data_IF_335213677546
#
_entry.id   IF_335213677546
#
_cell.length_a   1.000
_cell.length_b   1.000
_cell.length_c   1.000
_cell.angle_alpha   90.00
_cell.angle_beta   90.00
_cell.angle_gamma   90.00
#
_symmetry.space_group_name_H-M   'P 1'
#
loop_
_entity.id
_entity.type
_entity.pdbx_description
1 polymer ?
#
# COMPACT_ATOMS: atom_id res chain seq x y z
N UNK A 1 6.45 -3.84 19.16
CA UNK A 1 6.49 -2.42 18.61
C UNK A 1 5.75 -1.56 18.75
N UNK A 2 5.34 -0.70 19.34
CA UNK A 2 3.93 0.00 19.05
C UNK A 2 3.96 0.74 17.74
N UNK A 3 2.54 0.45 16.81
CA UNK A 3 2.31 1.78 15.66
C UNK A 3 1.12 2.67 15.95
N UNK A 4 1.71 3.28 16.59
CA UNK A 4 0.55 4.81 16.57
C UNK A 4 -0.44 4.58 16.12
N UNK A 5 -1.83 5.24 16.33
CA UNK A 5 -2.40 5.74 15.73
C UNK A 5 -2.69 7.29 15.67
N UNK A 6 -2.76 7.80 14.79
CA UNK A 6 -2.71 9.35 14.48
C UNK A 6 -4.37 9.80 13.90
N UNK A 7 -5.23 10.73 14.78
CA UNK A 7 -6.32 11.66 14.65
C UNK A 7 -6.12 12.46 13.24
N UNK A 8 -6.80 12.00 11.92
CA UNK A 8 -6.49 13.24 11.11
C UNK A 8 -8.23 14.50 11.12
N UNK A 9 -9.02 13.82 11.70
CA UNK A 9 -10.08 15.34 12.30
C UNK A 9 -9.34 16.28 12.49
N UNK A 10 -8.88 17.13 12.74
CA UNK A 10 -8.28 18.34 12.44
C UNK A 10 -7.58 18.72 11.90
N UNK A 11 -6.97 17.66 10.32
CA UNK A 11 -6.44 18.23 9.30
C UNK A 11 -7.31 19.58 8.56
N UNK A 12 -6.69 20.04 8.57
CA UNK A 12 -6.62 21.56 8.12
C UNK A 12 -5.51 22.03 7.11
N UNK A 13 -5.36 22.51 5.82
CA UNK A 13 -4.21 22.86 5.35
C UNK A 13 -4.03 23.80 5.20
N UNK A 14 -5.00 24.96 5.48
CA UNK A 14 -4.88 26.32 6.24
C UNK A 14 -4.29 26.72 7.48
N UNK A 15 -4.68 25.71 8.21
CA UNK A 15 -4.19 25.71 9.63
C UNK A 15 -2.20 25.00 10.35
N UNK A 16 -1.57 26.24 9.75
CA UNK A 16 -0.07 25.85 10.48
C UNK A 16 0.33 25.04 11.56
N UNK A 17 -0.64 25.28 12.54
CA UNK A 17 -0.11 24.83 13.71
C UNK A 17 -0.77 23.82 13.57
N UNK A 18 -1.85 23.61 13.22
CA UNK A 18 -2.22 21.71 13.84
C UNK A 18 -1.88 20.87 12.42
N UNK A 19 -1.32 21.11 11.09
CA UNK A 19 -0.23 20.48 10.40
C UNK A 19 0.94 20.15 11.25
N UNK A 20 1.72 21.25 11.94
CA UNK A 20 2.64 20.97 12.78
C UNK A 20 2.73 20.00 13.89
N UNK A 21 1.68 19.91 14.26
CA UNK A 21 1.48 18.86 15.23
C UNK A 21 1.28 17.63 14.84
N UNK A 22 0.72 17.39 13.51
CA UNK A 22 0.43 15.85 12.73
C UNK A 22 1.44 15.59 11.96
N UNK A 23 2.61 16.72 11.51
CA UNK A 23 3.70 16.66 10.93
C UNK A 23 5.06 15.81 12.15
N UNK A 24 4.42 16.29 13.19
CA UNK A 24 5.71 15.66 14.23
C UNK A 24 4.94 14.15 14.78
N UNK A 25 3.85 14.04 15.03
CA UNK A 25 3.34 12.55 15.04
C UNK A 25 3.77 11.43 14.19
N UNK A 26 3.49 11.56 12.82
CA UNK A 26 3.81 11.13 11.34
C UNK A 26 5.42 11.23 11.37
N UNK A 27 6.05 12.03 11.79
CA UNK A 27 7.73 11.89 11.69
C UNK A 27 8.02 10.87 12.75
N UNK A 28 8.03 10.65 13.58
CA UNK A 28 7.95 10.13 14.98
C UNK A 28 7.40 8.55 14.53
N UNK A 29 6.63 8.43 13.89
CA UNK A 29 5.99 7.06 13.56
C UNK A 29 6.74 6.70 12.22
N UNK A 30 7.07 7.59 11.58
CA UNK A 30 7.99 7.42 10.08
C UNK A 30 9.31 6.26 10.23
N UNK A 31 10.10 7.19 11.12
CA UNK A 31 11.28 7.36 11.77
C UNK A 31 11.66 5.96 12.96
N UNK A 32 10.40 5.82 13.63
CA UNK A 32 10.56 4.64 14.09
C UNK A 32 10.39 2.51 13.77
N UNK A 33 8.84 3.21 13.24
CA UNK A 33 8.66 1.89 12.70
C UNK A 33 8.36 1.88 11.12
N UNK A 34 8.45 3.13 10.41
CA UNK A 34 7.75 2.95 9.35
C UNK A 34 6.33 2.96 8.94
N UNK A 35 5.92 2.59 9.70
CA UNK A 35 4.38 2.35 10.06
C UNK A 35 3.39 3.50 11.07
N UNK A 36 2.20 3.34 10.61
CA UNK A 36 1.21 4.09 11.80
C UNK A 36 -0.04 3.79 11.22
N UNK A 37 -1.24 4.21 12.31
CA UNK A 37 -2.74 3.67 11.94
C UNK A 37 -3.06 5.15 11.88
N UNK A 38 -4.31 6.01 10.58
CA UNK A 38 -4.83 7.18 10.27
C UNK A 38 -6.18 6.64 10.60
N UNK A 39 -6.96 7.27 11.48
CA UNK A 39 -8.54 7.81 11.82
C UNK A 39 -8.94 8.90 11.02
N UNK A 40 -10.62 8.80 10.49
CA UNK A 40 -10.39 10.20 10.00
C UNK A 40 -10.08 10.66 8.68
N UNK A 41 -8.97 10.26 7.90
CA UNK A 41 -8.35 10.27 6.88
C UNK A 41 -9.73 11.03 5.41
N UNK A 42 -10.69 10.98 6.17
CA UNK A 42 -11.59 11.76 4.70
C UNK A 42 -11.91 10.24 3.71
N UNK A 43 -11.91 9.23 4.02
CA UNK A 43 -12.44 8.03 3.86
C UNK A 43 -13.16 7.65 4.48
N UNK A 44 -14.37 7.28 3.92
CA UNK A 44 -15.77 7.13 5.12
C UNK A 44 -15.70 5.06 5.44
N UNK A 45 -15.98 4.69 7.00
CA UNK A 45 -16.41 3.59 7.05
C UNK A 45 -17.55 2.79 5.78
N UNK A 46 -18.36 3.53 5.40
CA UNK A 46 -19.44 3.28 4.22
C UNK A 46 -18.64 2.71 2.89
N UNK A 47 -17.53 3.41 2.62
CA UNK A 47 -17.37 3.21 1.41
C UNK A 47 -15.86 2.27 1.29
N UNK A 48 -15.67 2.10 2.89
CA UNK A 48 -14.41 0.77 3.28
C UNK A 48 -15.35 -0.36 2.95
N UNK A 49 -16.93 -0.54 3.47
CA UNK A 49 -17.44 -1.57 3.93
C UNK A 49 -18.06 -2.37 2.57
N UNK A 50 -18.37 -1.17 1.63
CA UNK A 50 -18.44 -1.15 0.10
C UNK A 50 -17.72 -1.99 -0.46
N UNK A 51 -16.53 -1.88 -0.75
CA UNK A 51 -15.25 -2.09 -1.40
C UNK A 51 -15.22 -3.02 -0.75
N UNK A 52 -15.47 -3.93 0.68
CA UNK A 52 -15.10 -4.83 0.88
C UNK A 52 -15.89 -6.03 0.39
N UNK A 53 -17.66 -5.69 0.32
CA UNK A 53 -18.72 -6.22 0.23
C UNK A 53 -17.92 -6.35 -1.40
N UNK A 54 -17.87 -5.89 -2.67
CA UNK A 54 -17.85 -6.07 -3.45
C UNK A 54 -16.32 -6.54 -3.91
N UNK A 55 -14.88 -7.04 -2.86
CA UNK A 55 -14.62 -7.58 -2.77
C UNK A 55 -14.85 -9.02 -2.78
N UNK A 56 -15.59 -9.22 -1.80
CA UNK A 56 -15.92 -11.07 -1.26
C UNK A 56 -17.00 -11.35 -2.38
N UNK A 57 -18.23 -10.65 -2.67
CA UNK A 57 -18.58 -10.78 -3.96
C UNK A 57 -18.06 -11.16 -5.33
N UNK A 58 -16.48 -10.67 -5.54
CA UNK A 58 -15.51 -11.18 -6.46
C UNK A 58 -14.97 -12.25 -6.40
N UNK A 59 -14.49 -12.61 -5.38
CA UNK A 59 -13.59 -13.71 -4.75
C UNK A 59 -14.78 -15.30 -4.46
N UNK A 60 -16.04 -14.72 -4.36
CA UNK A 60 -16.94 -15.85 -4.45
C UNK A 60 -17.30 -16.68 -5.76
N UNK A 61 -16.64 -15.72 -6.72
CA UNK A 61 -16.95 -16.54 -8.20
C UNK A 61 -16.65 -17.58 -8.59
N UNK A 62 -16.29 -18.34 -9.18
CA UNK A 62 -16.00 -19.40 -10.36
C UNK A 62 -14.82 -19.02 -10.36
N UNK A 63 -14.14 -19.72 -10.40
CA UNK A 63 -12.56 -19.68 -11.16
C UNK A 63 -13.06 -19.34 -12.51
N UNK A 64 -14.26 -20.38 -13.62
CA UNK A 64 -13.95 -19.65 -14.81
C UNK A 64 -14.72 -18.29 -15.20
N UNK A 65 -15.13 -17.60 -13.52
CA UNK A 65 -16.05 -16.38 -13.99
C UNK A 65 -15.04 -15.44 -13.80
N UNK A 66 -13.87 -15.79 -12.49
CA UNK A 66 -12.74 -14.56 -12.14
C UNK A 66 -11.76 -14.58 -13.50
N UNK A 67 -11.80 -15.34 -14.48
CA UNK A 67 -10.37 -15.92 -15.23
C UNK A 67 -10.75 -15.15 -16.20
N UNK A 68 -12.08 -14.44 -16.57
CA UNK A 68 -12.25 -13.78 -17.44
C UNK A 68 -12.00 -11.69 -17.70
N UNK A 69 -11.38 -11.77 -16.46
CA UNK A 69 -10.80 -10.67 -15.93
C UNK A 69 -9.27 -10.95 -15.34
N UNK A 70 -8.33 -11.82 -16.27
CA UNK A 70 -7.38 -12.40 -16.08
C UNK A 70 -6.20 -11.31 -16.22
N UNK A 71 -5.16 -11.31 -14.85
CA UNK A 71 -4.55 -10.39 -15.42
C UNK A 71 -3.24 -11.02 -16.39
N UNK A 72 -3.08 -9.55 -17.02
CA UNK A 72 -1.89 -10.35 -18.64
C UNK A 72 -0.47 -9.58 -18.41
N UNK A 73 -0.19 -8.54 -18.21
CA UNK A 73 1.37 -7.86 -17.97
C UNK A 73 1.37 -7.09 -16.85
N UNK A 74 2.48 -6.70 -16.20
CA UNK A 74 3.22 -5.83 -14.85
C UNK A 74 3.30 -4.43 -16.10
N UNK A 75 3.10 -3.88 -17.14
CA UNK A 75 3.03 -3.00 -17.43
C UNK A 75 1.90 -2.63 -17.44
N UNK A 76 0.72 -3.20 -17.80
CA UNK A 76 -0.77 -3.19 -17.67
C UNK A 76 -1.14 -2.76 -15.77
N UNK A 77 -0.79 -4.01 -15.44
CA UNK A 77 -1.02 -4.14 -13.98
C UNK A 77 -2.18 -4.54 -13.87
N UNK A 78 -3.27 -4.77 -13.94
CA UNK A 78 -4.45 -4.67 -14.34
C UNK A 78 -4.99 -6.22 -14.53
N UNK A 79 -6.11 -6.75 -13.64
CA UNK A 79 -6.57 -8.16 -13.43
C UNK A 79 -6.46 -8.49 -12.26
N UNK A 80 -7.01 -9.75 -12.61
CA UNK A 80 -7.12 -11.39 -11.52
C UNK A 80 -6.22 -12.28 -11.54
N UNK A 81 -5.28 -12.48 -10.50
CA UNK A 81 -4.34 -13.52 -10.31
C UNK A 81 -5.06 -14.73 -9.47
N UNK A 82 -4.73 -15.61 -9.50
CA UNK A 82 -5.59 -16.85 -8.79
C UNK A 82 -4.00 -17.58 -7.98
N UNK A 83 -4.73 -17.74 -7.15
CA UNK A 83 -4.15 -18.25 -5.74
C UNK A 83 -2.39 -19.26 -6.58
N UNK A 84 -1.17 -19.44 -5.53
CA UNK A 84 0.19 -19.29 -5.63
C UNK A 84 0.65 -18.96 -7.07
N UNK A 85 0.29 -18.13 -7.69
CA UNK A 85 0.77 -17.43 -8.61
C UNK A 85 1.94 -16.34 -8.24
N UNK A 86 1.55 -15.70 -7.15
CA UNK A 86 2.59 -14.42 -6.82
C UNK A 86 3.87 -15.20 -5.96
N UNK A 87 5.14 -14.41 -5.83
CA UNK A 87 6.30 -14.81 -4.86
C UNK A 87 6.61 -13.98 -4.53
N UNK A 88 6.38 -13.17 -2.98
CA UNK A 88 7.12 -12.02 -2.98
C UNK A 88 8.44 -12.34 -2.26
N UNK A 89 8.26 -13.05 -1.84
CA UNK A 89 9.90 -13.98 -1.04
C UNK A 89 10.16 -14.99 -2.01
N UNK A 90 10.47 -15.05 -3.08
CA UNK A 90 11.29 -16.09 -4.02
C UNK A 90 11.95 -17.44 -3.71
N UNK A 91 12.38 -17.29 -2.21
CA UNK A 91 13.02 -18.39 -1.66
C UNK A 91 11.92 -19.11 -1.04
N UNK A 92 10.69 -18.96 -0.90
CA UNK A 92 9.49 -19.93 -0.30
C UNK A 92 8.57 -20.25 -0.92
N UNK A 93 7.96 -21.28 -0.68
CA UNK A 93 6.53 -21.51 -1.65
C UNK A 93 5.90 -20.21 -2.14
N UNK A 94 5.01 -19.98 -2.85
CA UNK A 94 4.51 -19.15 -3.45
C UNK A 94 3.04 -18.52 -2.47
N UNK A 95 2.90 -17.64 -2.24
CA UNK A 95 2.02 -16.86 -1.14
C UNK A 95 0.27 -17.63 -1.71
N UNK A 96 0.14 -17.59 -0.67
CA UNK A 96 -1.80 -18.29 -0.33
C UNK A 96 -2.43 -17.07 -0.39
N UNK A 97 -2.57 -16.64 -1.83
CA UNK A 97 -3.28 -15.64 -1.82
C UNK A 97 -3.90 -15.20 -3.40
N UNK A 98 -5.39 -14.37 -3.63
CA UNK A 98 -5.81 -14.48 -4.61
C UNK A 98 -5.66 -13.01 -4.72
N UNK A 99 -5.69 -12.13 -6.16
CA UNK A 99 -5.57 -10.73 -6.04
C UNK A 99 -6.79 -10.31 -6.90
N UNK A 100 -7.35 -9.18 -6.95
CA UNK A 100 -7.47 -8.23 -8.29
C UNK A 100 -6.39 -7.15 -8.47
N UNK A 101 -6.41 -7.13 -9.70
CA UNK A 101 -5.28 -5.55 -9.50
C UNK A 101 -5.58 -4.58 -10.26
N UNK A 102 -5.44 -3.32 -10.07
CA UNK A 102 -6.05 -2.12 -10.45
C UNK A 102 -4.57 -1.13 -10.59
N UNK A 103 -4.49 -0.48 -12.13
CA UNK A 103 -3.37 0.27 -11.83
C UNK A 103 -3.79 1.91 -12.85
N UNK A 104 -3.30 3.12 -12.59
CA UNK A 104 -3.86 4.22 -13.09
C UNK A 104 -5.32 4.19 -13.75
N UNK A 105 -6.38 4.11 -12.52
CA UNK A 105 -8.01 3.89 -12.61
C UNK A 105 -8.43 4.91 -13.38
N UNK A 106 -7.28 6.47 -13.34
CA UNK A 106 -8.21 7.62 -13.92
C UNK A 106 -8.20 7.48 -15.23
N UNK A 107 -7.14 7.28 -16.04
CA UNK A 107 -7.01 7.00 -16.97
C UNK A 107 -7.08 5.51 -18.06
N UNK A 108 -7.49 4.31 -17.11
CA UNK A 108 -7.84 3.25 -17.82
C UNK A 108 -9.36 3.23 -18.52
N UNK A 109 -9.26 2.35 -19.82
CA UNK A 109 -9.83 2.57 -21.03
C UNK A 109 -11.83 1.76 -20.54
N UNK A 110 -11.89 2.43 -19.97
CA UNK A 110 -13.48 2.48 -19.43
C UNK A 110 -14.73 1.58 -20.43
N UNK A 111 -14.02 0.97 -21.73
CA UNK A 111 -14.64 -0.30 -22.59
C UNK A 111 -13.79 -1.51 -22.02
N UNK A 112 -12.97 -1.41 -21.39
CA UNK A 112 -12.46 -2.49 -21.28
C UNK A 112 -13.60 -4.01 -20.59
N UNK A 113 -13.26 -4.77 -21.42
CA UNK A 113 -14.27 -6.14 -21.19
C UNK A 113 -13.89 -6.91 -20.21
N UNK A 114 -12.84 -6.63 -19.74
CA UNK A 114 -11.82 -7.63 -18.54
C UNK A 114 -12.74 -7.45 -17.08
N UNK A 115 -13.53 -6.17 -17.04
CA UNK A 115 -14.21 -5.69 -16.05
C UNK A 115 -15.64 -6.41 -15.66
N UNK A 116 -15.20 -7.36 -14.51
CA UNK A 116 -16.20 -8.07 -14.11
C UNK A 116 -17.75 -7.43 -14.01
N UNK A 117 -18.19 -5.87 -13.68
CA UNK A 117 -19.50 -5.81 -14.09
C UNK A 117 -18.76 -3.90 -14.34
N UNK A 118 -20.10 -2.95 -14.87
CA UNK A 118 -19.62 -1.41 -14.84
C UNK A 118 -19.96 -1.41 -13.33
N UNK A 119 -20.69 -1.69 -12.70
CA UNK A 119 -20.94 -1.33 -11.06
C UNK A 119 -19.61 -2.08 -10.23
N UNK A 120 -18.58 -2.68 -10.48
CA UNK A 120 -17.86 -2.89 -9.90
C UNK A 120 -16.85 -2.51 -10.15
N UNK A 121 -16.72 -1.52 -11.88
CA UNK A 121 -15.53 -0.81 -11.93
C UNK A 121 -15.95 0.60 -11.53
N UNK A 122 -17.22 1.34 -11.63
CA UNK A 122 -17.47 2.72 -10.96
C UNK A 122 -17.41 2.34 -10.02
N UNK A 123 -17.69 1.67 -8.64
CA UNK A 123 -17.41 1.90 -7.33
C UNK A 123 -15.80 1.87 -6.95
N UNK A 124 -14.73 0.65 -7.72
CA UNK A 124 -13.74 0.97 -7.44
C UNK A 124 -12.98 1.98 -7.98
N UNK A 125 -13.32 2.99 -9.23
CA UNK A 125 -12.90 4.42 -9.10
C UNK A 125 -13.65 5.27 -8.39
N UNK A 126 -14.76 5.30 -7.86
CA UNK A 126 -15.00 6.35 -6.65
C UNK A 126 -14.20 5.88 -5.50
N UNK A 127 -13.96 4.94 -5.09
CA UNK A 127 -12.77 4.71 -3.68
C UNK A 127 -11.26 4.59 -4.10
N UNK A 128 -10.62 4.80 -5.31
CA UNK A 128 -9.49 5.06 -5.84
C UNK A 128 -9.56 6.23 -5.95
N UNK A 129 -10.22 7.18 -6.13
CA UNK A 129 -10.40 8.59 -5.94
C UNK A 129 -10.57 9.56 -4.43
N UNK A 130 -10.99 8.57 -3.65
CA UNK A 130 -10.91 8.92 -1.96
C UNK A 130 -9.30 8.94 -1.47
N UNK A 131 -9.29 7.34 -2.22
CA UNK A 131 -8.21 6.53 -1.62
C UNK A 131 -6.59 7.62 -2.33
N UNK A 132 -6.91 8.45 -2.90
CA UNK A 132 -5.82 9.73 -3.77
C UNK A 132 -5.94 10.77 -3.10
N UNK A 133 -7.49 10.97 -2.82
CA UNK A 133 -7.59 12.73 -1.96
C UNK A 133 -6.88 12.56 -0.70
N UNK A 134 -6.88 11.34 0.12
CA UNK A 134 -6.70 10.77 1.52
C UNK A 134 -5.38 10.43 1.51
N UNK A 135 -4.35 9.93 0.18
CA UNK A 135 -2.98 10.35 0.43
C UNK A 135 -2.53 11.18 0.30
N UNK A 136 -3.22 12.35 -0.75
CA UNK A 136 -2.69 13.72 -0.85
C UNK A 136 -2.28 14.63 0.51
N UNK A 137 -3.49 14.15 1.10
CA UNK A 137 -3.85 14.62 3.00
C UNK A 137 -2.57 14.75 3.40
N UNK A 138 -2.05 13.80 3.37
CA UNK A 138 -0.55 12.71 4.34
C UNK A 138 0.51 13.35 3.39
N UNK A 139 0.44 13.30 2.21
CA UNK A 139 1.60 13.72 1.44
C UNK A 139 1.73 15.96 1.83
N UNK A 140 0.76 16.17 1.89
CA UNK A 140 0.98 17.32 2.91
C UNK A 140 1.76 17.44 4.01
N UNK A 141 1.55 16.75 4.73
CA UNK A 141 1.70 16.54 6.02
C UNK A 141 3.38 15.81 6.05
N UNK A 142 3.43 15.22 4.87
CA UNK A 142 4.84 14.76 4.64
C UNK A 142 6.26 15.75 4.88
N UNK A 143 5.18 16.93 3.62
CA UNK A 143 6.15 17.98 3.11
C UNK A 143 6.26 18.69 4.09
N UNK A 144 5.30 19.21 5.25
CA UNK A 144 5.56 19.62 6.11
C UNK A 144 6.39 19.37 7.16
N UNK A 145 6.51 17.76 7.80
CA UNK A 145 7.85 17.25 8.13
C UNK A 145 9.17 17.47 7.80
N UNK A 146 8.89 17.49 6.78
CA UNK A 146 10.35 17.72 5.91
C UNK A 146 10.96 18.52 5.55
N UNK A 147 10.30 19.78 5.69
CA UNK A 147 10.52 21.11 5.56
C UNK A 147 10.43 21.66 4.16
N UNK A 148 9.54 20.89 3.62
CA UNK A 148 9.54 21.00 2.07
C UNK A 148 8.40 22.22 1.83
N UNK A 149 7.87 22.60 0.31
CA UNK A 149 6.72 23.40 0.04
C UNK A 149 5.75 22.67 0.30
N UNK A 150 4.45 22.86 0.31
CA UNK A 150 3.01 22.14 1.09
C UNK A 150 2.40 21.07 -0.13
N UNK A 151 2.91 21.48 -1.03
CA UNK A 151 1.93 20.27 -2.13
C UNK A 151 3.67 19.77 -2.95
N UNK A 152 4.98 20.29 -2.38
CA UNK A 152 5.65 19.14 -3.32
C UNK A 152 5.80 17.93 -3.56
N UNK A 153 5.30 16.74 -2.29
CA UNK A 153 5.09 15.73 -3.25
C UNK A 153 4.10 14.99 -3.89
N UNK A 154 2.44 15.99 -3.81
CA UNK A 154 1.38 16.30 -4.36
C UNK A 154 1.28 16.67 -5.96
N UNK A 155 2.36 17.35 -6.39
CA UNK A 155 2.42 17.47 -7.81
C UNK A 155 2.75 16.08 -8.24
N UNK A 156 3.69 15.56 -7.81
CA UNK A 156 4.36 13.92 -8.23
C UNK A 156 2.99 13.09 -8.43
N UNK A 157 2.31 12.85 -7.99
CA UNK A 157 1.02 12.06 -7.79
C UNK A 157 0.05 12.33 -8.19
N UNK A 158 -0.50 12.50 -9.73
CA UNK A 158 -0.82 12.51 -10.57
C UNK A 158 -2.33 11.66 -10.82
N UNK A 159 -1.93 10.27 -10.35
CA UNK A 159 -2.66 8.97 -10.15
C UNK A 159 -2.04 7.81 -11.45
N UNK A 160 -1.07 8.24 -12.34
CA UNK A 160 -0.34 7.87 -12.78
C UNK A 160 0.47 6.24 -12.63
N UNK A 161 0.74 6.20 -11.65
CA UNK A 161 1.11 4.94 -10.84
C UNK A 161 0.55 4.68 -9.42
N UNK A 162 -0.23 5.02 -9.12
CA UNK A 162 -1.30 4.18 -8.56
C UNK A 162 -1.98 2.85 -8.51
N UNK A 163 -1.61 2.26 -7.46
CA UNK A 163 -2.39 0.54 -7.69
C UNK A 163 -3.30 0.49 -6.50
N UNK A 164 -4.73 0.09 -7.23
CA UNK A 164 -5.57 -0.71 -6.01
C UNK A 164 -5.37 -2.13 -5.88
N UNK A 165 -5.40 -2.74 -4.81
CA UNK A 165 -5.75 -4.65 -4.87
C UNK A 165 -6.58 -4.77 -4.18
N UNK A 166 -7.07 -5.24 -4.40
CA UNK A 166 -8.37 -6.60 -3.72
C UNK A 166 -7.10 -7.75 -3.26
N UNK A 167 -7.38 -8.16 -2.42
CA UNK A 167 -6.49 -9.65 -1.60
C UNK A 167 -7.53 -9.97 -1.02
N UNK A 168 -7.61 -11.75 -1.45
CA UNK A 168 -8.56 -12.28 -1.11
C UNK A 168 -7.53 -13.70 0.19
N UNK A 169 -7.38 -13.83 0.89
CA UNK A 169 -6.66 -15.17 2.07
C UNK A 169 -7.65 -16.51 2.49
N UNK A 170 -7.81 -17.05 1.55
CA UNK A 170 -8.18 -17.89 1.66
C UNK A 170 -8.30 -18.69 3.40
N UNK A 171 -9.15 -19.61 3.93
CA UNK A 171 -8.67 -19.82 5.06
C UNK A 171 -8.44 -21.43 4.66
N UNK A 172 -7.03 -22.10 5.62
CA UNK A 172 -6.73 -23.10 4.83
C UNK A 172 -6.40 -24.17 6.08
N UNK A 173 -6.85 -25.55 6.51
CA UNK A 173 -6.22 -26.80 7.30
C UNK A 173 -4.51 -26.69 7.47
N UNK A 174 -4.20 -26.69 8.92
CA UNK A 174 -2.75 -26.36 8.99
C UNK A 174 -1.61 -27.68 8.15
N UNK A 175 -2.49 -28.65 7.22
CA UNK A 175 -1.89 -29.69 6.67
C UNK A 175 -1.53 -29.21 5.16
N UNK A 176 -2.78 -28.71 4.98
CA UNK A 176 -2.92 -28.07 3.40
C UNK A 176 -1.69 -26.54 2.98
N UNK A 177 -1.16 -26.04 4.21
CA UNK A 177 0.18 -25.31 4.23
C UNK A 177 1.55 -26.05 4.43
N UNK A 178 2.59 -25.28 3.14
CA UNK A 178 3.84 -26.19 3.37
C UNK A 178 4.47 -25.21 4.30
N UNK A 179 5.51 -25.56 4.84
CA UNK A 179 6.58 -25.11 6.10
C UNK A 179 7.29 -24.04 4.75
N UNK A 180 7.16 -22.98 5.60
CA UNK A 180 7.38 -21.79 5.77
C UNK A 180 6.39 -20.92 4.75
N UNK A 181 4.93 -21.28 4.51
CA UNK A 181 4.63 -20.50 3.81
C UNK A 181 3.93 -19.49 3.82
N UNK A 182 3.46 -18.51 3.53
CA UNK A 182 3.08 -17.11 4.23
C UNK A 182 1.82 -17.38 3.54
N UNK A 183 0.98 -16.15 3.60
CA UNK A 183 -0.10 -15.25 2.80
C UNK A 183 0.50 -14.47 2.03
N UNK A 184 1.72 -13.75 2.71
CA UNK A 184 2.04 -12.63 1.60
C UNK A 184 3.34 -12.94 2.55
N UNK A 185 4.45 -12.99 1.45
CA UNK A 185 6.20 -13.32 2.16
C UNK A 185 6.75 -12.18 2.67
N UNK A 186 7.64 -12.46 3.21
CA UNK A 186 7.89 -11.01 3.48
C UNK A 186 8.73 -10.08 2.62
N UNK A 187 8.05 -9.07 2.32
CA UNK A 187 8.68 -7.88 1.39
C UNK A 187 9.26 -6.08 2.46
N UNK A 188 9.56 -5.54 1.47
CA UNK A 188 8.84 -4.19 1.43
C UNK A 188 8.17 -3.66 0.36
N UNK A 189 7.46 -2.57 0.30
CA UNK A 189 6.91 -1.90 -0.63
C UNK A 189 7.63 -0.69 -1.78
N UNK A 190 7.54 -1.17 -2.65
CA UNK A 190 8.99 -0.82 -3.45
C UNK A 190 8.44 0.86 -3.83
N UNK A 191 7.28 1.54 -3.26
CA UNK A 191 7.24 2.65 -3.58
C UNK A 191 7.43 3.87 -2.78
N UNK A 192 5.96 4.62 -2.73
CA UNK A 192 6.34 5.62 -1.49
C UNK A 192 5.84 5.70 -0.31
N UNK A 193 4.12 5.40 -0.66
CA UNK A 193 3.22 5.27 1.06
C UNK A 193 2.29 4.10 0.57
N UNK A 194 1.93 3.03 1.27
CA UNK A 194 0.75 2.51 1.32
C UNK A 194 -0.16 2.55 2.35
N UNK A 195 -1.14 2.30 1.67
CA UNK A 195 -3.19 2.44 2.45
C UNK A 195 -3.81 0.91 2.44
N UNK A 196 -3.41 0.19 3.41
CA UNK A 196 -4.17 -0.45 3.76
C UNK A 196 -5.11 -0.94 4.91
N UNK A 197 -6.22 -1.36 3.95
CA UNK A 197 -7.61 -1.43 4.56
C UNK A 197 -7.18 -2.75 5.07
N UNK A 198 -8.07 -3.67 6.48
CA UNK A 198 -8.15 -4.58 6.90
C UNK A 198 -9.83 -4.57 7.62
N UNK A 199 -10.43 -5.87 7.09
CA UNK A 199 -11.05 -6.43 7.89
C UNK A 199 -10.93 -6.84 9.00
N UNK A 200 -12.02 -7.25 10.29
CA UNK A 200 -11.50 -7.61 11.61
C UNK A 200 -10.79 -8.94 11.42
N UNK A 201 -10.00 -9.47 10.71
CA UNK A 201 -9.22 -10.42 10.23
C UNK A 201 -7.77 -9.52 10.50
N UNK A 202 -6.86 -10.56 11.56
CA UNK A 202 -5.45 -9.61 11.67
C UNK A 202 -4.61 -10.79 10.62
N UNK A 203 -3.30 -11.04 10.92
CA UNK A 203 -2.45 -11.80 10.09
C UNK A 203 -0.98 -10.96 9.21
N UNK A 204 -1.12 -9.31 9.60
CA UNK A 204 -0.24 -8.31 8.89
C UNK A 204 0.66 -8.86 10.39
N UNK A 205 2.14 -8.75 9.95
CA UNK A 205 3.35 -8.93 11.07
C UNK A 205 4.01 -7.27 10.03
N UNK A 206 4.72 -7.01 11.24
CA UNK A 206 5.88 -6.06 10.87
C UNK A 206 6.82 -6.02 11.62
N UNK A 207 8.59 -6.16 10.67
CA UNK A 207 9.46 -6.38 11.25
C UNK A 207 10.12 -5.43 12.22
N UNK A 208 10.05 -5.61 13.69
CA UNK A 208 10.81 -4.50 14.09
C UNK A 208 12.30 -4.31 13.92
N UNK A 209 13.13 -3.51 14.65
CA UNK A 209 14.36 -2.73 14.28
C UNK A 209 15.00 -4.18 15.40
N UNK A 210 14.08 -4.70 16.46
CA UNK A 210 14.96 -5.64 17.26
C UNK A 210 14.88 -7.25 16.57
N UNK A 211 14.76 -6.91 15.26
CA UNK A 211 14.42 -8.13 14.30
C UNK A 211 13.01 -9.07 14.50
N UNK A 212 12.29 -8.33 15.71
CA UNK A 212 10.80 -9.24 15.81
C UNK A 212 10.10 -9.26 15.16
N UNK A 213 9.28 -10.39 14.84
CA UNK A 213 7.64 -9.38 13.94
C UNK A 213 6.76 -9.69 14.85
N UNK A 214 6.04 -7.97 14.52
CA UNK A 214 5.12 -7.68 15.58
C UNK A 214 3.94 -7.41 15.07
N UNK A 215 2.42 -7.83 15.57
CA UNK A 215 1.76 -8.09 14.66
C UNK A 215 0.76 -7.04 14.88
N UNK A 216 -0.25 -6.39 13.55
CA UNK A 216 -0.79 -5.13 13.23
C UNK A 216 -1.88 -5.62 13.51
N UNK A 217 -2.76 -5.66 14.93
CA UNK A 217 -4.14 -5.93 15.19
C UNK A 217 -5.03 -4.54 13.91
N UNK A 218 -5.80 -4.95 13.37
CA UNK A 218 -6.78 -4.54 12.74
C UNK A 218 -7.71 -3.47 13.75
N UNK A 219 -8.05 -2.92 13.62
CA UNK A 219 -8.89 -1.40 14.57
C UNK A 219 -9.60 -0.83 13.24
N UNK A 220 -11.12 -0.34 14.25
CA UNK A 220 -11.80 -0.19 12.95
C UNK A 220 -11.80 1.32 13.32
N UNK A 221 -12.34 1.88 11.81
CA UNK A 221 -11.97 3.17 10.97
C UNK A 221 -10.64 3.87 10.78
N UNK A 222 -9.61 2.54 11.69
CA UNK A 222 -7.96 2.54 11.03
C UNK A 222 -7.48 2.26 10.16
N UNK A 223 -6.91 3.01 8.99
CA UNK A 223 -5.77 2.87 7.47
C UNK A 223 -4.51 2.46 7.87
N UNK A 224 -4.42 1.54 7.87
CA UNK A 224 -2.44 1.09 8.18
C UNK A 224 -1.82 1.99 7.08
N UNK A 225 -1.16 2.68 7.18
CA UNK A 225 -0.03 3.63 6.32
C UNK A 225 1.11 3.17 6.56
N UNK A 226 2.25 2.94 5.69
CA UNK A 226 3.11 2.32 5.53
C UNK A 226 4.24 3.57 4.74
N UNK A 227 5.18 3.48 4.80
CA UNK A 227 6.02 4.12 3.69
C UNK A 227 7.50 3.08 2.93
N UNK A 228 7.35 2.76 1.75
CA UNK A 228 7.99 2.48 0.93
C UNK A 228 9.23 2.75 0.40
N UNK A 229 10.16 1.80 -0.28
CA UNK A 229 11.67 2.40 -0.75
C UNK A 229 12.04 3.56 -1.26
N UNK A 230 10.91 3.87 -2.33
CA UNK A 230 11.15 5.54 -2.72
C UNK A 230 11.20 6.51 -1.51
N UNK A 231 10.35 6.42 -0.90
CA UNK A 231 10.07 7.53 0.65
C UNK A 231 11.55 7.21 1.70
N UNK A 232 12.18 6.11 1.76
CA UNK A 232 13.38 5.70 2.03
C UNK A 232 14.65 6.59 1.07
N UNK A 233 14.38 6.30 0.11
CA UNK A 233 15.67 7.21 -0.53
C UNK A 233 15.47 8.17 -0.72
N UNK A 234 13.70 9.20 -0.96
CA UNK A 234 13.82 10.50 -0.67
C UNK A 234 14.72 10.90 0.75
N UNK A 235 14.23 10.52 1.57
CA UNK A 235 14.74 11.07 2.89
C UNK A 235 15.97 10.11 3.33
N UNK A 236 16.97 9.91 2.58
CA UNK A 236 18.17 9.55 3.00
C UNK A 236 18.14 8.39 3.89
N UNK A 237 17.32 7.55 4.14
CA UNK A 237 17.08 6.53 5.20
C UNK A 237 16.09 7.00 6.78
N UNK A 238 15.72 8.57 6.34
CA UNK A 238 15.54 8.77 7.75
C UNK A 238 13.93 8.37 8.07
N UNK A 239 13.26 7.72 7.06
CA UNK A 239 11.69 7.31 7.02
C UNK A 239 12.22 5.64 6.15
N UNK A 240 11.43 5.08 7.31
CA UNK A 240 12.22 3.47 7.11
C UNK A 240 11.05 2.54 6.23
N UNK A 241 11.33 2.15 4.91
CA UNK A 241 11.10 0.62 4.50
C UNK A 241 11.00 -0.21 4.92
N UNK A 242 10.09 -0.64 6.05
CA UNK A 242 10.03 -1.75 7.24
C UNK A 242 9.28 -3.11 6.41
N UNK A 243 10.12 -3.93 6.60
CA UNK A 243 9.98 -5.34 6.18
C UNK A 243 8.44 -6.00 6.79
N UNK A 244 7.71 -6.08 6.25
CA UNK A 244 5.91 -6.79 6.55
C UNK A 244 6.08 -8.11 5.74
N UNK A 245 4.88 -8.97 6.42
CA UNK A 245 4.45 -10.16 5.63
C UNK A 245 3.06 -10.13 6.41
N UNK A 246 2.50 -10.99 5.81
CA UNK A 246 1.00 -12.20 6.22
C UNK A 246 0.96 -13.20 6.21
N UNK A 247 0.72 -13.85 7.74
CA UNK A 247 0.77 -15.26 8.21
C UNK A 247 -0.62 -15.86 7.45
N UNK A 248 -0.38 -16.45 7.00
CA UNK A 248 -1.36 -17.57 6.42
C UNK A 248 -2.74 -17.80 7.19
N UNK A 249 -3.71 -17.46 6.49
CA UNK A 249 -4.97 -17.93 7.55
C UNK A 249 -5.39 -19.12 7.73
N UNK A 250 -5.48 -20.01 9.18
CA UNK A 250 -6.09 -20.61 9.45
C UNK A 250 -7.70 -20.88 9.79
N UNK A 251 -8.07 -21.69 10.12
CA UNK A 251 -9.49 -22.06 10.99
C UNK A 251 -10.38 -21.86 9.38
N UNK A 252 -11.69 -21.42 9.96
CA UNK A 252 -13.20 -21.47 9.11
C UNK A 252 -13.19 -20.13 8.45
N UNK A 253 -12.27 -18.84 8.71
CA UNK A 253 -12.87 -17.46 8.34
C UNK A 253 -12.16 -17.27 7.44
N UNK A 254 -12.25 -16.77 5.79
CA UNK A 254 -11.13 -16.03 4.95
C UNK A 254 -11.36 -14.43 5.44
N UNK A 255 -10.06 -13.93 5.12
CA UNK A 255 -9.44 -12.82 5.16
C UNK A 255 -9.60 -12.20 3.89
N UNK A 256 -9.80 -10.95 4.36
CA UNK A 256 -9.49 -9.97 2.94
C UNK A 256 -8.98 -8.81 3.41
N UNK A 257 -8.10 -7.96 2.24
CA UNK A 257 -7.75 -6.82 3.26
C UNK A 257 -7.53 -5.86 1.50
N UNK A 258 -7.64 -5.11 1.47
CA UNK A 258 -7.36 -4.03 0.45
C UNK A 258 -6.15 -2.87 0.63
N UNK A 259 -4.79 -3.22 -0.56
CA UNK A 259 -3.89 -2.36 -0.56
C UNK A 259 -4.21 -1.33 -1.60
N UNK A 260 -4.00 0.03 -1.78
CA UNK A 260 -3.76 1.18 -2.38
C UNK A 260 -2.05 1.70 -2.27
N UNK A 261 -1.43 1.53 -3.43
CA UNK A 261 0.20 1.96 -3.51
C UNK A 261 -0.44 3.26 -4.27
N UNK A 262 0.05 4.06 -3.68
CA UNK A 262 0.64 5.61 -4.41
C UNK A 262 1.27 6.33 -4.62
N UNK A 263 2.29 5.73 -5.62
CA UNK A 263 3.73 6.05 -6.06
C UNK A 263 3.63 7.44 -6.92
N UNK A 264 4.90 7.93 -6.93
CA UNK A 264 5.00 9.20 -7.64
C UNK A 264 5.14 8.60 -9.22
N UNK A 265 4.54 9.92 -9.98
CA UNK A 265 4.59 9.33 -11.39
C UNK A 265 5.67 8.85 -12.22
N UNK A 266 5.37 7.74 -13.34
CA UNK A 266 6.88 7.80 -13.71
C UNK A 266 8.18 8.33 -13.90
N UNK A 267 7.83 9.42 -14.52
CA UNK A 267 9.28 10.11 -14.57
C UNK A 267 9.53 11.45 -13.36
N UNK A 268 9.31 11.14 -12.30
CA UNK A 268 9.18 11.99 -11.12
C UNK A 268 10.73 11.60 -10.95
N UNK A 269 11.62 12.58 -10.63
CA UNK A 269 12.95 12.38 -10.43
C UNK A 269 13.08 11.81 -8.64
N UNK A 270 13.50 11.52 -7.96
CA UNK A 270 13.90 10.79 -6.73
C UNK A 270 15.34 11.22 -6.45
N UNK A 271 15.38 12.25 -6.01
CA UNK A 271 16.67 12.62 -4.97
C UNK A 271 16.57 12.72 -3.81
N UNK A 272 17.89 12.29 -3.01
CA UNK A 272 17.63 12.63 -1.78
C UNK A 272 17.45 14.17 -1.40
N UNK A 273 16.00 14.63 -0.14
CA UNK A 273 16.00 15.69 0.12
C UNK A 273 17.02 16.46 0.73
N UNK A 274 17.81 17.62 0.39
CA UNK A 274 18.74 18.27 1.34
C UNK A 274 18.63 18.64 2.58
N UNK A 275 16.65 18.55 3.45
CA UNK A 275 16.51 18.99 4.63
C UNK A 275 16.86 17.40 5.29
N UNK A 276 17.23 16.46 4.91
CA UNK A 276 17.46 14.93 4.90
C UNK A 276 19.20 14.20 5.29
N UNK A 277 19.91 15.57 4.73
CA UNK A 277 21.15 15.46 5.08
C UNK A 277 21.53 16.59 6.06
N UNK A 278 22.54 15.99 6.92
CA UNK A 278 23.89 17.04 7.74
C UNK A 278 24.11 17.42 7.17
N UNK A 279 25.00 18.45 7.23
CA UNK A 279 25.76 19.82 7.10
C UNK A 279 27.12 18.44 6.55
N UNK A 280 27.58 18.95 5.33
CA UNK A 280 29.12 17.92 4.97
C UNK A 280 28.15 16.55 4.11
N UNK A 281 27.44 16.09 4.58
CA UNK A 281 26.80 14.62 4.57
C UNK A 281 26.50 14.25 2.64
N UNK A 282 26.83 13.54 2.05
CA UNK A 282 26.42 13.16 0.74
C UNK A 282 25.68 12.11 1.04
N UNK A 283 24.62 12.41 -0.19
CA UNK A 283 23.52 11.52 -0.31
C UNK A 283 23.61 10.11 -0.62
N UNK A 284 23.07 8.94 0.70
CA UNK A 284 23.37 7.96 0.42
C UNK A 284 22.94 7.26 -1.00
N UNK A 285 21.95 7.65 -1.58
CA UNK A 285 21.13 7.02 -2.58
C UNK A 285 21.40 7.65 -3.82
N UNK A 286 21.85 7.74 -5.06
CA UNK A 286 21.59 7.80 -6.43
C UNK A 286 20.66 8.56 -6.79
N UNK A 287 20.54 9.30 -7.48
CA UNK A 287 18.81 10.08 -8.27
C UNK A 287 18.75 9.06 -9.25
N UNK A 288 17.75 8.86 -9.23
CA UNK A 288 17.02 7.81 -10.33
C UNK A 288 15.49 8.51 -10.56
N UNK A 289 14.85 8.00 -11.55
CA UNK A 289 13.25 8.25 -11.87
C UNK A 289 12.32 7.22 -10.73
N UNK A 290 11.14 7.58 -10.58
CA UNK A 290 10.22 6.42 -9.79
C UNK A 290 10.28 5.25 -10.53
N UNK A 291 9.54 5.46 -11.73
CA UNK A 291 9.87 4.01 -12.55
C UNK A 291 11.00 3.05 -12.45
N UNK A 292 12.01 3.89 -13.14
CA UNK A 292 13.23 3.03 -13.31
C UNK A 292 13.63 2.38 -12.03
N UNK A 293 13.47 3.13 -10.71
CA UNK A 293 13.26 2.29 -9.48
C UNK A 293 12.27 0.80 -9.21
N UNK A 294 10.85 1.31 -9.84
CA UNK A 294 9.88 0.37 -8.93
C UNK A 294 10.22 -1.08 -10.21
N UNK A 295 10.59 -0.38 -11.60
CA UNK A 295 10.34 -1.44 -12.31
C UNK A 295 11.71 -2.13 -12.72
N UNK A 296 12.70 -1.73 -11.74
CA UNK A 296 13.93 -2.92 -11.56
C UNK A 296 13.44 -3.68 -9.84
N UNK A 297 12.52 -3.08 -9.26
CA UNK A 297 12.23 -4.11 -8.30
C UNK A 297 11.40 -5.26 -8.44
N UNK A 298 10.54 -4.62 -9.56
CA UNK A 298 9.66 -5.92 -10.54
C UNK A 298 10.30 -6.38 -10.87
N UNK A 299 11.38 -6.37 -11.82
CA UNK A 299 11.95 -7.39 -12.23
C UNK A 299 12.70 -8.43 -11.46
N UNK A 300 13.87 -7.72 -10.82
CA UNK A 300 14.61 -8.58 -9.32
C UNK A 300 13.53 -9.91 -8.78
N UNK A 301 12.63 -9.51 -8.85
CA UNK A 301 11.27 -10.27 -7.63
C UNK A 301 10.67 -11.33 -8.65
N UNK A 302 10.78 -11.23 -9.76
CA UNK A 302 10.11 -11.89 -11.07
C UNK A 302 10.90 -12.89 -11.54
N UNK A 303 11.93 -12.43 -11.50
CA UNK A 303 13.51 -12.99 -12.45
C UNK A 303 13.97 -13.80 -11.50
#
# INVERSE_FOLDING_TARGET
MLIPTIDFANYNEQDDAGLDDLASLVSDALTTSGFMKIVNLGITQEQIDDIFELSTWFFSRSEEEKSTSAYVSAEENFGYQSMGVEHLDPTMPADLKQTFTLRDLLRHDRSDTRWPTPEFRDELTDFYKACLDGAHRIQRVFSKALGMEKDFFVQYHQGENVSLRLLYYPSSGVDDIAVGQLGAGAHTDYGMITLLFQKDIGGLEVRGADGVWHPVTPENEAIVINTGDLMERWTNGKYRSTPHRVQPKLGDVDRYSIAVFVDPDTETPVKVLNSCLKPGEEPGYPEITAGEHIQGKIRASHG
#
